data_IF_044950044402
#
_entry.id   IF_044950044402
#
_cell.length_a   1.000
_cell.length_b   1.000
_cell.length_c   1.000
_cell.angle_alpha   90.00
_cell.angle_beta   90.00
_cell.angle_gamma   90.00
#
_symmetry.space_group_name_H-M   'P 1'
#
loop_
_entity.id
_entity.type
_entity.pdbx_description
1 polymer ?
#
# COMPACT_ATOMS: atom_id res chain seq x y z
N UNK A 1 12.29 10.62 9.33
CA UNK A 1 12.79 10.23 10.17
C UNK A 1 13.54 8.61 8.85
N UNK A 2 14.40 8.79 9.28
CA UNK A 2 14.54 7.60 8.28
C UNK A 2 14.95 6.18 9.39
N UNK A 3 14.27 4.78 9.16
CA UNK A 3 14.62 3.79 9.79
C UNK A 3 15.19 2.77 9.30
N UNK A 4 16.72 2.31 9.85
CA UNK A 4 17.35 1.21 9.64
C UNK A 4 17.25 0.02 10.12
N UNK A 5 17.63 -0.81 10.02
CA UNK A 5 17.34 -2.48 10.84
C UNK A 5 17.67 -2.42 12.28
N UNK A 6 18.65 -1.80 12.43
CA UNK A 6 19.34 -1.63 13.85
C UNK A 6 18.48 -0.58 14.36
N UNK A 7 18.30 0.21 13.94
CA UNK A 7 17.43 1.05 14.65
C UNK A 7 16.04 0.49 14.92
N UNK A 8 15.02 -0.01 14.17
CA UNK A 8 14.06 -0.87 14.01
C UNK A 8 14.03 -1.66 15.25
N UNK A 9 14.58 -2.40 14.90
CA UNK A 9 15.22 -4.04 16.28
C UNK A 9 15.59 -3.13 17.46
N UNK A 10 16.31 -1.97 17.63
CA UNK A 10 16.07 -1.18 19.50
C UNK A 10 15.23 -0.98 19.51
N UNK A 11 13.90 -0.25 18.39
CA UNK A 11 12.62 0.45 18.47
C UNK A 11 11.56 -0.96 19.38
N UNK A 12 11.87 -2.16 18.65
CA UNK A 12 10.79 -2.70 19.22
C UNK A 12 11.28 -3.43 19.93
N UNK A 13 12.46 -3.92 20.65
CA UNK A 13 12.81 -4.40 21.44
C UNK A 13 12.40 -3.67 22.86
N UNK A 14 12.73 -2.49 22.66
CA UNK A 14 12.51 -1.29 23.64
C UNK A 14 10.74 -1.35 23.92
N UNK A 15 10.39 -1.10 22.73
CA UNK A 15 8.55 -0.66 22.57
C UNK A 15 8.04 -1.65 22.66
N UNK A 16 8.15 -2.92 22.22
CA UNK A 16 7.46 -3.79 21.86
C UNK A 16 8.16 -5.35 22.43
N UNK A 17 8.37 -5.75 23.75
CA UNK A 17 8.83 -6.94 24.08
C UNK A 17 8.41 -8.17 23.79
N UNK A 18 7.28 -8.17 23.65
CA UNK A 18 6.29 -9.32 23.47
C UNK A 18 6.12 -9.57 21.96
N UNK A 19 6.36 -8.56 21.12
CA UNK A 19 6.12 -8.84 20.06
C UNK A 19 7.69 -9.04 19.17
N UNK A 20 8.51 -8.89 19.65
CA UNK A 20 9.80 -8.74 19.52
C UNK A 20 10.38 -10.14 18.48
N UNK A 21 9.67 -11.51 19.53
CA UNK A 21 10.02 -13.03 18.96
C UNK A 21 8.69 -12.87 17.12
N UNK A 22 8.10 -12.20 17.13
CA UNK A 22 7.24 -12.28 16.26
C UNK A 22 7.94 -11.80 14.90
N UNK A 23 8.23 -10.84 15.27
CA UNK A 23 9.35 -9.52 14.60
C UNK A 23 10.33 -10.45 13.72
N UNK A 24 11.02 -10.87 14.66
CA UNK A 24 12.36 -11.57 14.72
C UNK A 24 12.62 -12.95 13.82
N UNK A 25 11.03 -13.88 13.50
CA UNK A 25 11.09 -14.57 12.72
C UNK A 25 10.48 -14.49 11.66
N UNK A 26 10.33 -13.40 10.91
CA UNK A 26 9.67 -12.86 10.11
C UNK A 26 10.43 -13.15 8.70
N UNK A 27 10.48 -14.25 8.18
CA UNK A 27 11.48 -14.78 6.99
C UNK A 27 12.01 -13.69 6.11
N UNK A 28 10.89 -12.94 5.92
CA UNK A 28 11.36 -11.72 4.95
C UNK A 28 11.64 -10.27 5.14
N UNK A 29 12.58 -9.37 4.88
CA UNK A 29 12.98 -8.45 5.13
C UNK A 29 11.63 -7.58 4.93
N UNK A 30 10.77 -7.72 3.84
CA UNK A 30 9.74 -7.02 3.55
C UNK A 30 8.31 -7.04 4.73
N UNK A 31 8.40 -8.39 5.26
CA UNK A 31 7.19 -8.70 6.63
C UNK A 31 7.81 -7.77 7.74
N UNK A 32 9.08 -7.49 7.77
CA UNK A 32 9.46 -6.29 8.98
C UNK A 32 9.39 -5.26 8.53
N UNK A 33 9.50 -4.37 7.65
CA UNK A 33 9.61 -3.18 7.21
C UNK A 33 7.92 -3.58 7.08
N UNK A 34 7.07 -3.95 6.83
CA UNK A 34 5.51 -4.02 7.04
C UNK A 34 5.19 -3.69 8.60
N UNK A 35 6.03 -4.62 9.55
CA UNK A 35 5.46 -4.64 11.08
C UNK A 35 5.78 -3.07 11.78
N UNK A 36 7.34 -2.77 11.09
CA UNK A 36 7.65 -1.65 12.17
C UNK A 36 6.79 -0.40 11.55
N UNK A 37 6.43 -0.07 9.86
CA UNK A 37 5.42 1.31 9.77
C UNK A 37 4.54 1.10 10.62
N UNK A 38 3.76 0.12 11.41
CA UNK A 38 2.72 0.16 12.02
C UNK A 38 2.90 0.83 13.24
N UNK A 39 3.80 0.19 14.28
CA UNK A 39 4.57 0.46 15.09
C UNK A 39 4.70 1.51 15.73
N UNK A 40 5.42 2.23 14.40
CA UNK A 40 6.16 3.68 14.23
C UNK A 40 4.91 4.67 14.19
N UNK A 41 3.75 4.30 13.11
CA UNK A 41 2.63 5.20 13.25
C UNK A 41 1.61 5.05 14.74
N UNK A 42 1.89 3.89 15.03
CA UNK A 42 0.93 3.75 16.25
C UNK A 42 1.43 4.58 17.32
N UNK A 43 2.70 4.81 17.23
CA UNK A 43 3.56 5.12 18.50
C UNK A 43 3.69 7.06 18.28
N UNK A 44 3.74 7.34 17.25
CA UNK A 44 4.55 8.71 16.46
C UNK A 44 3.52 9.42 15.83
N UNK A 45 2.30 8.55 15.15
CA UNK A 45 0.82 9.39 14.23
C UNK A 45 1.88 9.99 13.24
N UNK A 46 1.59 10.98 12.30
CA UNK A 46 1.74 10.79 11.12
C UNK A 46 1.68 10.59 9.59
N UNK A 47 2.51 10.64 8.42
CA UNK A 47 2.20 10.36 7.65
C UNK A 47 3.56 9.52 7.04
N UNK A 48 3.26 8.06 7.12
CA UNK A 48 4.49 7.01 5.97
C UNK A 48 3.75 7.34 4.24
N UNK A 49 5.21 6.77 3.49
CA UNK A 49 5.12 6.90 2.58
C UNK A 49 6.59 5.76 2.30
N UNK A 50 6.39 4.60 1.14
CA UNK A 50 7.50 4.41 0.65
C UNK A 50 7.89 5.19 -0.18
N UNK A 51 9.63 4.45 0.46
CA UNK A 51 10.47 5.49 -0.24
C UNK A 51 10.72 5.96 -1.68
N UNK A 52 9.30 5.04 -2.91
CA UNK A 52 9.61 4.81 -4.16
C UNK A 52 8.44 5.85 -5.03
N UNK A 53 7.95 6.13 -3.86
CA UNK A 53 6.63 7.22 -3.98
C UNK A 53 7.44 8.91 -4.42
N UNK A 54 6.47 9.13 -5.27
CA UNK A 54 6.97 10.68 -5.50
C UNK A 54 5.70 11.32 -5.34
N UNK A 55 5.75 12.48 -4.62
CA UNK A 55 4.84 13.32 -4.20
C UNK A 55 4.40 14.51 -5.57
N UNK A 56 3.28 13.86 -6.37
CA UNK A 56 2.67 14.55 -7.57
C UNK A 56 1.98 16.23 -7.21
N UNK A 57 1.54 16.48 -5.82
CA UNK A 57 0.35 17.32 -4.98
C UNK A 57 0.47 17.65 -3.81
N UNK A 58 0.68 18.58 -3.24
CA UNK A 58 -0.17 18.44 -1.67
C UNK A 58 -0.61 18.17 -1.13
N UNK A 59 -0.59 17.48 0.18
CA UNK A 59 -1.04 16.37 0.96
C UNK A 59 -1.76 17.24 1.70
N UNK A 60 -1.99 18.17 1.99
CA UNK A 60 -2.62 19.56 2.99
C UNK A 60 -4.38 19.48 2.72
N UNK A 61 -4.49 19.10 1.32
CA UNK A 61 -5.89 19.32 1.23
C UNK A 61 -7.20 17.90 1.70
N UNK A 62 -6.28 16.59 1.25
CA UNK A 62 -6.54 15.83 2.09
C UNK A 62 -6.46 15.37 3.59
N UNK A 63 -5.76 15.44 4.04
CA UNK A 63 -5.32 15.33 5.18
C UNK A 63 -5.26 16.25 6.36
N UNK A 64 -6.40 17.82 5.88
CA UNK A 64 -7.24 18.94 6.09
C UNK A 64 -8.89 17.98 6.25
N UNK A 65 -9.36 17.22 5.59
CA UNK A 65 -10.59 16.53 5.68
C UNK A 65 -10.35 15.10 6.17
N UNK A 66 -9.45 14.00 6.02
CA UNK A 66 -9.25 13.18 6.50
C UNK A 66 -8.45 13.00 7.72
N UNK A 67 -8.09 12.85 8.74
CA UNK A 67 -7.20 12.37 9.65
C UNK A 67 -6.37 11.52 9.91
N UNK A 68 -6.69 10.38 9.56
CA UNK A 68 -6.70 8.92 9.21
C UNK A 68 -7.17 8.25 8.28
N UNK A 69 -6.39 7.21 7.99
CA UNK A 69 -6.51 6.97 6.44
C UNK A 69 -5.31 5.89 5.60
N UNK A 70 -5.37 5.27 4.80
CA UNK A 70 -4.62 4.62 4.29
C UNK A 70 -4.88 4.64 2.35
N UNK A 71 -3.99 4.56 1.31
CA UNK A 71 -4.17 4.30 0.28
C UNK A 71 -5.10 2.81 -0.12
N UNK A 72 -5.45 2.86 -1.05
CA UNK A 72 -5.54 1.39 -2.29
C UNK A 72 -4.34 1.09 -3.42
N UNK A 73 -4.79 -0.11 -3.34
CA UNK A 73 -3.75 -0.75 -4.27
C UNK A 73 -4.37 -0.34 -5.94
N UNK A 74 -4.16 -0.19 -7.26
CA UNK A 74 -4.43 0.38 -8.24
C UNK A 74 -5.37 -0.85 -8.68
N UNK A 75 -6.87 -0.25 -8.84
CA UNK A 75 -7.66 -1.08 -9.02
C UNK A 75 -7.47 -2.20 -9.84
N UNK A 76 -7.15 -2.51 -10.99
CA UNK A 76 -6.20 -3.33 -11.56
C UNK A 76 -5.70 -4.82 -11.14
N UNK A 77 -5.27 -4.54 -10.17
CA UNK A 77 -4.30 -5.32 -9.25
C UNK A 77 -4.93 -6.60 -8.86
N UNK A 78 -5.70 -6.01 -7.87
CA UNK A 78 -6.38 -7.03 -6.84
C UNK A 78 -7.64 -7.58 -8.19
N UNK A 79 -8.03 -6.76 -8.82
CA UNK A 79 -9.33 -6.85 -9.33
C UNK A 79 -9.11 -8.57 -10.41
N UNK A 80 -8.19 -8.38 -11.46
CA UNK A 80 -7.51 -8.91 -12.09
C UNK A 80 -7.29 -10.11 -11.81
N UNK A 81 -6.61 -10.25 -10.77
CA UNK A 81 -5.50 -11.09 -10.09
C UNK A 81 -6.64 -11.96 -9.06
N UNK A 82 -7.47 -11.60 -8.24
CA UNK A 82 -8.16 -12.17 -7.41
C UNK A 82 -9.53 -11.75 -7.11
N UNK A 83 -10.21 -11.12 -8.60
CA UNK A 83 -11.92 -10.54 -8.08
C UNK A 83 -11.74 -9.99 -7.23
N UNK A 84 -11.61 -8.87 -6.74
CA UNK A 84 -11.30 -8.95 -5.68
C UNK A 84 -11.75 -6.72 -5.47
N UNK A 85 -12.33 -6.01 -5.35
CA UNK A 85 -12.12 -4.59 -5.03
C UNK A 85 -11.79 -3.93 -3.67
N UNK A 86 -11.30 -3.07 -3.68
CA UNK A 86 -10.82 -2.34 -2.64
C UNK A 86 -9.52 -2.80 -2.15
N UNK A 87 -8.99 -3.66 -2.63
CA UNK A 87 -7.20 -4.15 -1.71
C UNK A 87 -7.00 -3.00 -0.77
N UNK A 88 -6.46 -2.73 0.52
CA UNK A 88 -5.98 -1.22 1.01
C UNK A 88 -4.31 -1.59 0.71
N UNK A 89 -3.84 -0.13 0.36
CA UNK A 89 -2.30 -0.31 0.50
C UNK A 89 -1.56 -0.19 1.74
N UNK A 90 -0.80 -0.69 1.83
CA UNK A 90 0.17 -0.20 3.25
C UNK A 90 1.57 0.98 3.12
N UNK A 91 1.59 1.24 1.30
CA UNK A 91 2.60 1.81 1.17
C UNK A 91 2.24 3.12 1.72
N UNK A 92 1.25 3.78 1.34
CA UNK A 92 0.54 5.54 1.93
C UNK A 92 -0.20 4.84 3.30
N UNK A 93 -0.47 6.09 4.15
CA UNK A 93 -0.77 5.36 5.42
C UNK A 93 -0.26 6.91 6.05
N UNK A 94 -1.49 7.46 6.91
CA UNK A 94 -1.55 8.78 8.01
C UNK A 94 -2.54 8.55 8.79
N UNK A 95 -1.97 8.81 10.05
CA UNK A 95 -2.70 8.62 11.47
C UNK A 95 -2.64 9.24 12.27
N UNK A 96 -3.16 9.63 13.33
CA UNK A 96 -3.05 10.15 14.60
C UNK A 96 -2.10 8.67 15.33
N UNK A 97 -1.16 9.87 16.31
CA UNK A 97 -0.59 8.80 17.37
C UNK A 97 -1.87 8.11 18.19
N UNK A 98 -1.45 6.84 18.27
CA UNK A 98 -2.66 5.98 19.24
C UNK A 98 -3.47 5.96 18.50
N UNK A 99 -3.75 5.91 17.19
CA UNK A 99 -5.24 5.68 16.25
C UNK A 99 -5.66 4.18 16.67
N UNK A 100 -6.83 4.02 17.62
CA UNK A 100 -6.81 2.46 17.48
C UNK A 100 -7.04 1.44 16.86
N UNK A 101 -7.11 1.78 15.24
CA UNK A 101 -7.15 0.95 13.97
C UNK A 101 -5.76 0.27 13.80
N UNK A 102 -4.93 1.41 14.36
CA UNK A 102 -3.55 1.25 14.23
C UNK A 102 -2.74 -0.03 15.44
N UNK A 103 -3.35 0.05 16.44
CA UNK A 103 -3.62 -0.78 17.63
C UNK A 103 -3.75 -2.08 17.26
N UNK A 104 -4.62 -2.25 16.61
CA UNK A 104 -5.31 -3.49 16.12
C UNK A 104 -4.68 -4.17 15.14
N UNK A 105 -4.05 -3.49 14.38
CA UNK A 105 -2.64 -3.91 13.57
C UNK A 105 -1.73 -4.52 14.64
N UNK A 106 -1.15 -3.43 14.95
CA UNK A 106 0.09 -4.32 16.01
C UNK A 106 -0.19 -5.59 16.76
N UNK A 107 -1.65 -5.35 17.22
CA UNK A 107 -2.11 -6.33 18.08
C UNK A 107 -2.14 -7.55 17.37
N UNK A 108 -2.05 -7.65 16.32
CA UNK A 108 -2.76 -8.80 15.32
C UNK A 108 -1.39 -9.65 14.62
N UNK A 109 0.12 -9.02 15.05
CA UNK A 109 1.05 -9.86 14.12
C UNK A 109 1.11 -11.17 14.83
N UNK A 110 0.63 -11.30 16.07
CA UNK A 110 0.98 -13.02 16.50
C UNK A 110 -0.65 -13.88 15.44
N UNK A 111 -2.08 -13.57 15.33
CA UNK A 111 -2.94 -14.17 14.87
C UNK A 111 -2.89 -14.51 13.37
N UNK A 112 -1.44 -13.78 12.95
CA UNK A 112 -1.14 -14.69 11.33
C UNK A 112 -0.11 -15.20 11.41
N UNK A 113 -0.07 -16.43 10.70
CA UNK A 113 1.30 -17.46 10.50
C UNK A 113 2.64 -16.31 10.06
N UNK A 114 3.42 -17.06 11.14
CA UNK A 114 4.76 -15.72 10.11
C UNK A 114 5.30 -16.84 8.53
N UNK A 115 4.50 -17.53 8.70
CA UNK A 115 4.98 -18.59 7.15
C UNK A 115 4.10 -18.54 6.04
N UNK A 116 3.37 -17.56 6.51
CA UNK A 116 2.69 -16.97 5.18
C UNK A 116 2.92 -15.86 4.52
N UNK A 117 2.96 -15.77 2.86
CA UNK A 117 3.37 -14.44 2.46
C UNK A 117 3.34 -13.74 3.05
N UNK A 118 4.07 -13.00 2.65
CA UNK A 118 4.38 -11.64 3.04
C UNK A 118 2.67 -10.65 2.73
N UNK A 119 2.02 -11.15 1.63
CA UNK A 119 0.61 -9.86 1.35
C UNK A 119 -0.54 -10.46 2.74
N UNK A 120 0.26 -11.64 2.99
CA UNK A 120 -1.34 -11.71 3.88
C UNK A 120 -0.79 -12.18 5.55
N UNK A 121 0.67 -11.83 5.78
CA UNK A 121 1.14 -11.72 7.34
C UNK A 121 1.19 -10.11 7.71
N UNK A 122 1.47 -9.56 6.71
CA UNK A 122 1.91 -8.05 7.25
C UNK A 122 1.16 -7.28 6.10
N UNK A 123 1.33 -7.76 5.16
CA UNK A 123 1.44 -6.77 3.73
C UNK A 123 -0.23 -6.33 3.41
N UNK A 124 -1.04 -5.99 2.19
CA UNK A 124 -2.03 -5.64 1.64
C UNK A 124 -3.31 -6.49 2.23
N UNK A 125 -3.22 -7.38 2.31
CA UNK A 125 -4.46 -8.26 2.83
C UNK A 125 -4.30 -8.29 4.18
N UNK A 126 -3.42 -8.58 4.94
CA UNK A 126 -3.35 -8.26 6.58
C UNK A 126 -4.17 -6.64 6.91
N UNK A 127 -3.61 -5.75 6.06
CA UNK A 127 -4.50 -4.63 6.73
C UNK A 127 -5.90 -4.46 6.12
N UNK A 128 -6.11 -4.85 4.67
CA UNK A 128 -7.66 -4.60 4.59
C UNK A 128 -8.22 -6.04 4.96
N UNK A 129 -8.28 -7.25 5.64
CA UNK A 129 -8.96 -8.24 6.70
C UNK A 129 -8.90 -7.22 8.45
N UNK A 130 -8.36 -6.61 8.73
CA UNK A 130 -8.14 -6.01 9.46
C UNK A 130 -9.06 -4.69 9.40
N UNK A 131 -8.96 -3.94 8.25
CA UNK A 131 -9.51 -2.81 8.32
C UNK A 131 -11.03 -2.94 7.99
N UNK A 132 -11.15 -3.96 7.08
CA UNK A 132 -12.79 -4.70 6.84
C UNK A 132 -13.54 -5.04 8.22
N UNK A 133 -13.06 -5.40 9.01
CA UNK A 133 -13.70 -5.95 10.57
C UNK A 133 -13.80 -4.32 11.49
N UNK A 134 -12.72 -3.56 11.32
CA UNK A 134 -12.57 -2.39 11.93
C UNK A 134 -13.97 -1.59 11.67
N UNK A 135 -14.12 -1.19 10.38
CA UNK A 135 -15.08 -0.62 9.43
C UNK A 135 -16.88 -0.77 10.03
N UNK A 136 -16.87 -2.28 10.08
CA UNK A 136 -17.93 -3.35 10.26
C UNK A 136 -18.18 -3.14 11.73
N UNK A 137 -17.30 -2.92 13.31
CA UNK A 137 -17.45 -2.40 14.12
C UNK A 137 -17.94 -1.08 14.58
N UNK A 138 -17.02 -0.42 13.92
CA UNK A 138 -16.98 1.23 13.98
C UNK A 138 -18.25 1.33 12.70
N UNK A 139 -19.23 0.84 12.52
CA UNK A 139 -20.15 1.09 11.43
C UNK A 139 -20.92 3.03 11.33
N UNK A 140 -20.73 3.31 12.86
CA UNK A 140 -21.89 4.22 13.02
C UNK A 140 -20.17 5.42 13.19
N UNK A 141 -18.74 5.33 13.29
CA UNK A 141 -18.11 6.55 13.22
C UNK A 141 -17.46 6.71 11.56
N UNK A 142 -17.92 8.16 11.48
CA UNK A 142 -17.61 8.79 9.73
C UNK A 142 -16.18 9.10 10.29
N UNK A 143 -15.80 8.81 8.46
CA UNK A 143 -14.36 8.29 8.10
C UNK A 143 -13.42 9.87 8.35
N UNK A 144 -14.38 11.28 8.53
CA UNK A 144 -13.74 12.31 9.07
C UNK A 144 -13.11 12.89 10.89
N UNK A 145 -14.16 11.63 11.33
CA UNK A 145 -14.03 11.47 12.85
C UNK A 145 -12.36 10.94 13.35
N UNK A 146 -12.48 11.74 14.32
CA UNK A 146 -10.93 11.33 15.07
C UNK A 146 -10.32 9.98 14.93
N UNK A 147 -11.90 8.57 14.80
CA UNK A 147 -10.93 7.14 14.96
C UNK A 147 -11.71 6.83 13.74
N UNK A 148 -12.35 7.90 12.23
CA UNK A 148 -12.34 7.18 11.30
C UNK A 148 -11.20 6.78 10.74
N UNK A 149 -11.16 5.85 9.62
CA UNK A 149 -10.38 5.26 8.85
C UNK A 149 -10.98 5.71 7.54
N UNK A 150 -10.36 6.71 6.63
CA UNK A 150 -10.61 7.08 5.41
C UNK A 150 -9.73 5.91 4.42
N UNK A 151 -9.75 5.08 3.28
CA UNK A 151 -9.77 4.27 2.59
C UNK A 151 -9.57 5.52 1.18
N UNK A 152 -8.56 5.58 0.78
CA UNK A 152 -8.00 6.53 -0.29
C UNK A 152 -8.44 6.15 -1.75
N UNK A 153 -9.37 6.41 -2.84
CA UNK A 153 -8.91 5.94 -3.95
C UNK A 153 -7.97 6.02 -4.54
N UNK A 154 -7.61 4.69 -5.14
CA UNK A 154 -6.07 4.81 -5.80
C UNK A 154 -5.69 5.64 -6.48
N UNK A 155 -6.76 6.67 -7.26
CA UNK A 155 -6.25 7.61 -8.22
C UNK A 155 -5.72 9.25 -7.04
N UNK A 156 -5.36 9.12 -6.12
CA UNK A 156 -4.83 10.00 -5.19
C UNK A 156 -3.46 9.68 -4.67
N UNK A 157 -3.20 8.37 -4.62
CA UNK A 157 -1.76 7.76 -4.17
C UNK A 157 -1.52 6.83 -5.24
N UNK A 158 -1.90 5.55 -5.83
CA UNK A 158 -1.35 4.36 -6.83
C UNK A 158 -1.93 5.15 -7.86
N UNK A 159 -1.98 6.13 -9.25
CA UNK A 159 -3.12 6.13 -9.52
C UNK A 159 -2.96 5.51 -11.14
N UNK A 160 -1.58 4.63 -11.11
CA UNK A 160 -1.49 3.91 -12.18
C UNK A 160 -1.21 2.23 -11.85
N UNK A 161 -1.02 1.40 -12.77
CA UNK A 161 -0.72 0.14 -12.59
C UNK A 161 0.76 -0.18 -12.89
N UNK A 162 1.96 -0.76 -12.18
CA UNK A 162 3.39 -1.07 -12.52
C UNK A 162 3.02 -1.53 -13.95
N UNK A 163 4.54 -0.60 -14.91
CA UNK A 163 4.10 -0.85 -16.55
C UNK A 163 5.13 -2.12 -16.37
N UNK A 164 5.59 -2.86 -15.66
CA UNK A 164 5.83 -4.52 -15.56
C UNK A 164 5.33 -5.47 -15.50
N UNK A 165 3.52 -4.78 -14.89
CA UNK A 165 2.41 -6.00 -15.11
C UNK A 165 1.57 -5.97 -16.51
N UNK A 166 1.82 -5.30 -17.42
CA UNK A 166 1.46 -4.44 -18.32
C UNK A 166 0.93 -6.14 -19.61
N UNK A 167 2.26 -6.57 -19.41
CA UNK A 167 1.99 -7.97 -20.33
C UNK A 167 1.13 -8.98 -19.65
N UNK A 168 0.86 -8.95 -18.06
CA UNK A 168 0.31 -10.14 -17.74
C UNK A 168 -1.20 -9.72 -17.83
N UNK A 169 -1.49 -8.18 -17.62
CA UNK A 169 -3.49 -7.44 -17.58
C UNK A 169 -3.43 -8.14 -19.11
N UNK A 170 -2.58 -7.75 -20.05
CA UNK A 170 -3.59 -8.24 -21.41
C UNK A 170 -3.88 -9.54 -21.18
N UNK A 171 -2.58 -10.47 -20.95
CA UNK A 171 -3.21 -12.05 -20.73
C UNK A 171 -4.35 -12.51 -20.02
N UNK A 172 -4.90 -11.74 -19.10
CA UNK A 172 -5.81 -11.73 -17.92
C UNK A 172 -6.89 -11.56 -18.71
N UNK A 173 -7.03 -9.97 -19.49
CA UNK A 173 -8.15 -9.47 -19.92
C UNK A 173 -7.90 -10.51 -21.66
N UNK A 174 -7.66 -11.22 -21.87
CA UNK A 174 -7.89 -12.37 -23.22
C UNK A 174 -8.43 -13.60 -22.94
N UNK A 175 -8.79 -13.75 -21.55
CA UNK A 175 -9.42 -14.80 -21.33
C UNK A 175 -10.87 -14.72 -21.78
N UNK A 176 -11.51 -15.87 -22.06
CA UNK A 176 -13.22 -15.68 -22.54
C UNK A 176 -13.99 -15.63 -20.90
N UNK A 177 -13.64 -16.44 -19.85
CA UNK A 177 -14.68 -16.42 -18.97
C UNK A 177 -13.91 -15.59 -18.21
N UNK A 178 -14.19 -13.62 -18.43
CA UNK A 178 -13.79 -13.03 -17.38
C UNK A 178 -15.09 -13.12 -16.59
N UNK A 179 -15.15 -12.50 -14.99
CA UNK A 179 -16.31 -12.37 -14.33
C UNK A 179 -16.57 -10.88 -14.47
N UNK A 180 -18.08 -10.28 -13.84
CA UNK A 180 -18.51 -8.91 -14.29
C UNK A 180 -17.66 -7.93 -14.06
N UNK A 181 -16.38 -7.83 -12.94
CA UNK A 181 -15.60 -7.05 -12.17
C UNK A 181 -14.73 -6.96 -12.93
N UNK A 182 -14.21 -8.18 -13.17
CA UNK A 182 -12.98 -8.69 -14.33
C UNK A 182 -13.36 -7.62 -15.57
N UNK A 183 -14.38 -8.01 -16.27
CA UNK A 183 -14.81 -7.59 -17.22
C UNK A 183 -14.30 -5.81 -17.06
N UNK A 184 -15.43 -5.41 -16.23
CA UNK A 184 -14.82 -3.79 -16.60
C UNK A 184 -13.44 -3.64 -15.94
N UNK A 185 -12.84 -4.30 -15.44
CA UNK A 185 -11.28 -3.69 -15.19
C UNK A 185 -10.62 -3.91 -16.47
N UNK A 186 -10.90 -4.46 -17.08
CA UNK A 186 -10.11 -4.61 -18.54
C UNK A 186 -10.88 -3.59 -19.42
N UNK A 187 -11.83 -3.13 -19.30
CA UNK A 187 -12.14 -1.96 -20.03
C UNK A 187 -11.80 -0.82 -19.59
N UNK A 188 -11.74 -0.86 -18.14
CA UNK A 188 -10.48 0.40 -17.31
C UNK A 188 -9.35 0.61 -18.32
N UNK A 189 -8.70 -0.57 -18.06
CA UNK A 189 -7.26 -0.41 -18.58
C UNK A 189 -6.80 -0.46 -20.26
N UNK A 190 -7.65 -0.51 -20.80
CA UNK A 190 -8.07 0.02 -22.51
C UNK A 190 -8.18 1.68 -22.11
N UNK A 191 -8.35 2.16 -21.42
CA UNK A 191 -9.19 3.64 -21.35
C UNK A 191 -7.35 4.35 -20.62
N UNK A 192 -6.78 3.67 -19.80
CA UNK A 192 -5.55 4.33 -19.20
C UNK A 192 -4.37 4.43 -20.31
N UNK A 193 -4.09 3.01 -20.55
CA UNK A 193 -2.95 2.92 -21.97
C UNK A 193 -3.33 3.60 -22.78
N UNK A 194 -4.74 3.71 -23.01
CA UNK A 194 -4.35 5.12 -24.66
C UNK A 194 -4.44 5.94 -24.14
N UNK A 195 -4.60 6.97 -22.87
CA UNK A 195 -4.42 8.03 -23.40
C UNK A 195 -3.28 8.94 -22.02
N UNK A 196 -1.87 8.36 -22.28
CA UNK A 196 -0.99 8.63 -21.56
C UNK A 196 -0.10 9.28 -22.44
N UNK A 197 0.24 10.56 -23.25
CA UNK A 197 0.62 10.95 -24.16
C UNK A 197 2.20 10.61 -23.79
N UNK A 198 3.02 9.58 -24.51
CA UNK A 198 4.60 9.85 -24.34
C UNK A 198 5.01 10.94 -24.23
N UNK A 199 5.66 11.37 -22.83
CA UNK A 199 6.40 12.41 -23.04
C UNK A 199 7.44 12.74 -23.94
N UNK A 200 8.44 13.44 -24.33
CA UNK A 200 9.00 13.66 -25.46
C UNK A 200 10.59 13.16 -24.44
N UNK A 201 10.78 13.06 -23.52
CA UNK A 201 11.82 12.73 -23.02
C UNK A 201 12.58 11.37 -22.84
N UNK A 202 12.43 10.47 -23.42
CA UNK A 202 12.95 9.57 -23.79
C UNK A 202 13.78 9.37 -24.79
N UNK A 203 14.03 9.89 -25.83
CA UNK A 203 14.27 9.57 -27.52
C UNK A 203 15.54 11.02 -26.58
N UNK A 204 16.82 10.89 -26.22
CA UNK A 204 18.02 10.79 -26.08
C UNK A 204 18.79 10.94 -25.52
N UNK A 205 19.89 10.21 -25.84
CA UNK A 205 20.34 9.73 -27.04
C UNK A 205 21.39 8.29 -27.27
N UNK A 206 21.28 7.26 -28.06
CA UNK A 206 22.66 6.61 -28.09
C UNK A 206 23.08 7.42 -29.36
N UNK A 207 24.10 8.21 -29.06
CA UNK A 207 24.90 8.98 -30.04
C UNK A 207 26.54 8.33 -29.51
N UNK A 208 27.23 7.93 -30.66
CA UNK A 208 28.32 7.01 -30.97
C UNK A 208 29.38 7.92 -30.69
N UNK A 209 30.58 7.84 -30.04
CA UNK A 209 31.75 7.72 -30.00
C UNK A 209 32.44 8.02 -31.43
N UNK A 210 32.24 8.73 -31.95
CA UNK A 210 33.52 9.29 -32.87
C UNK A 210 34.55 9.84 -32.80
N UNK A 211 36.01 9.91 -32.15
CA UNK A 211 37.31 10.38 -32.28
C UNK A 211 37.38 11.52 -33.22
N UNK A 212 37.76 12.49 -33.20
CA UNK A 212 39.32 13.31 -33.41
C UNK A 212 39.80 14.34 -32.91
N UNK A 213 40.95 13.79 -32.45
CA UNK A 213 42.22 14.43 -32.65
C UNK A 213 43.37 13.23 -32.64
#
# INVERSE_FOLDING_TARGET
>A
MFWADETAMKFVKAMYPMILPFFMNYPRNLQRADAIRYMILYEYGGVYADLDLVGLRPLDPILRKYFCGLSQEPYLHPILYSNFYGLACNAFMAYRRHHPFMKILVDSFSSFPVAVETFDSTGPRFVTILYRNYIAEHSHVHKTDNEGVYLAPPEYFMPSSDAGIQKEIKTQCSKKDLTHLQTWACEMFKITVWEVPQTPAQNRGILSNRKNR
#
